data_IF_709989663868
#
_entry.id   IF_709989663868
#
_cell.length_a   1.000
_cell.length_b   1.000
_cell.length_c   1.000
_cell.angle_alpha   90.00
_cell.angle_beta   90.00
_cell.angle_gamma   90.00
#
_symmetry.space_group_name_H-M   'P 1'
#
loop_
_entity.id
_entity.type
_entity.pdbx_description
1 polymer ?
#
# COMPACT_ATOMS: atom_id res chain seq x y z
N UNK A 1 12.62 22.24 13.58
CA UNK A 1 12.55 23.20 14.91
C UNK A 1 11.02 23.74 15.38
N UNK A 2 10.31 23.42 14.20
CA UNK A 2 8.60 23.92 14.83
C UNK A 2 7.86 22.76 15.50
N UNK A 3 8.60 21.55 15.68
CA UNK A 3 7.94 19.93 16.44
C UNK A 3 8.55 20.48 18.27
N UNK A 4 9.85 20.80 17.79
CA UNK A 4 10.50 20.79 19.38
C UNK A 4 9.77 22.33 20.02
N UNK A 5 9.62 23.18 19.43
CA UNK A 5 8.63 24.60 20.08
C UNK A 5 6.73 24.26 20.74
N UNK A 6 6.86 22.86 20.37
CA UNK A 6 4.97 22.72 20.27
C UNK A 6 5.54 21.48 21.44
N UNK A 7 6.43 21.38 21.86
CA UNK A 7 6.57 20.73 23.10
C UNK A 7 5.96 18.97 23.12
N UNK A 8 5.44 18.44 21.68
CA UNK A 8 4.50 17.31 22.05
C UNK A 8 5.00 16.34 23.61
N UNK A 9 4.24 15.41 24.27
CA UNK A 9 4.73 14.76 24.70
C UNK A 9 4.47 13.42 24.04
N UNK A 10 4.51 13.30 23.03
CA UNK A 10 5.26 11.93 21.85
C UNK A 10 4.95 12.39 20.83
N UNK A 11 5.47 12.09 20.26
CA UNK A 11 5.73 11.89 18.31
C UNK A 11 5.76 11.16 17.84
N UNK A 12 4.93 10.74 16.50
CA UNK A 12 4.72 9.88 16.12
C UNK A 12 5.37 10.01 14.20
N UNK A 13 6.14 9.40 13.63
CA UNK A 13 7.10 9.43 12.29
C UNK A 13 6.97 8.03 11.62
N UNK A 14 7.06 8.28 10.31
CA UNK A 14 7.67 7.39 9.77
C UNK A 14 9.14 6.67 9.84
N UNK A 15 9.16 5.42 9.79
CA UNK A 15 10.35 4.91 10.27
C UNK A 15 11.40 4.76 9.23
N UNK A 16 10.53 4.15 8.15
CA UNK A 16 11.50 3.63 6.82
C UNK A 16 11.68 4.70 5.85
N UNK A 17 11.28 5.71 5.97
CA UNK A 17 12.00 7.17 4.64
C UNK A 17 12.31 8.08 5.65
N UNK A 18 13.73 8.15 5.32
CA UNK A 18 14.31 9.14 6.37
C UNK A 18 13.93 9.16 8.04
N UNK A 19 12.86 8.30 8.22
CA UNK A 19 12.71 8.17 9.99
C UNK A 19 13.68 8.76 10.78
N UNK A 20 14.71 8.02 10.86
CA UNK A 20 16.01 7.96 11.94
C UNK A 20 16.74 9.39 11.89
N UNK A 21 16.39 9.72 10.90
CA UNK A 21 17.23 11.44 10.79
C UNK A 21 16.00 12.51 11.70
N UNK A 22 14.41 12.00 11.61
CA UNK A 22 13.58 13.02 12.44
C UNK A 22 13.42 12.31 14.09
N UNK A 23 13.84 11.06 13.63
CA UNK A 23 13.05 10.54 15.45
C UNK A 23 14.38 11.11 16.01
N UNK A 24 15.88 10.59 15.65
CA UNK A 24 17.40 11.34 16.80
C UNK A 24 16.97 12.67 17.15
N UNK A 25 16.68 13.46 16.36
CA UNK A 25 16.39 15.02 17.01
C UNK A 25 15.79 14.88 18.26
N UNK A 26 14.51 14.48 17.94
CA UNK A 26 13.12 14.41 18.74
C UNK A 26 13.48 13.84 20.34
N UNK A 27 14.38 12.42 19.67
CA UNK A 27 14.39 11.85 21.26
C UNK A 27 15.66 12.81 22.20
N UNK A 28 16.48 13.13 21.33
CA UNK A 28 17.84 14.00 21.68
C UNK A 28 16.85 15.17 23.07
N UNK A 29 16.47 15.51 21.98
CA UNK A 29 15.31 16.90 22.78
C UNK A 29 14.09 16.27 24.14
N UNK A 30 14.66 14.96 24.32
CA UNK A 30 13.65 14.26 25.02
C UNK A 30 11.71 14.16 25.01
N UNK A 31 11.85 14.33 23.28
CA UNK A 31 10.09 13.82 22.96
C UNK A 31 10.32 12.91 23.06
N UNK A 32 9.74 11.59 23.95
CA UNK A 32 9.46 10.47 23.20
C UNK A 32 8.82 10.16 22.04
N UNK A 33 9.69 9.47 20.89
CA UNK A 33 8.77 9.23 19.47
C UNK A 33 8.80 8.25 19.04
N UNK A 34 8.21 7.82 18.17
CA UNK A 34 7.38 6.35 18.15
C UNK A 34 7.43 6.29 16.37
N UNK A 35 8.54 5.39 16.35
CA UNK A 35 8.46 5.11 14.77
C UNK A 35 7.39 4.22 14.20
N UNK A 36 6.75 4.48 13.12
CA UNK A 36 5.74 3.67 12.59
C UNK A 36 6.43 3.02 11.32
N UNK A 37 6.12 2.22 10.99
CA UNK A 37 6.73 1.16 9.94
C UNK A 37 5.27 0.15 8.93
N UNK A 38 5.19 0.94 7.77
CA UNK A 38 3.68 0.46 7.15
C UNK A 38 4.34 -0.40 5.58
N UNK A 39 3.95 -1.89 5.63
CA UNK A 39 3.66 -2.60 4.75
C UNK A 39 2.46 -3.81 4.71
N UNK A 40 2.40 -4.25 5.77
CA UNK A 40 1.12 -5.23 6.16
C UNK A 40 -0.19 -5.22 7.02
N UNK A 41 -0.48 -6.00 6.78
CA UNK A 41 -1.82 -5.62 7.86
C UNK A 41 -1.35 -6.03 9.56
N UNK A 42 -0.69 -6.80 9.70
CA UNK A 42 -0.18 -6.66 11.09
C UNK A 42 0.45 -5.40 11.90
N UNK A 43 1.27 -4.73 10.81
CA UNK A 43 1.46 -3.36 11.08
C UNK A 43 0.80 -2.38 11.31
N UNK A 44 -0.44 -2.02 10.51
CA UNK A 44 -1.41 -1.69 10.85
C UNK A 44 -3.12 -1.93 12.20
N UNK A 45 -2.68 -2.85 12.41
CA UNK A 45 -3.45 -3.49 13.08
C UNK A 45 -2.04 -3.04 14.61
N UNK A 46 -0.61 -2.81 14.93
CA UNK A 46 0.12 -2.90 15.97
C UNK A 46 -0.06 -1.59 16.19
N UNK A 47 -0.15 -0.77 14.84
CA UNK A 47 -0.82 0.87 15.04
C UNK A 47 -1.67 1.47 15.83
N UNK A 48 -3.03 0.82 15.26
CA UNK A 48 -4.20 0.57 15.83
C UNK A 48 -4.29 0.67 17.43
N UNK A 49 -4.06 -0.87 17.86
CA UNK A 49 -3.13 -0.64 19.37
C UNK A 49 -2.46 0.14 20.06
N UNK A 50 -1.61 0.45 19.39
CA UNK A 50 -0.48 1.63 20.16
C UNK A 50 -0.99 2.98 20.35
N UNK A 51 -2.04 3.00 19.20
CA UNK A 51 -3.10 4.36 19.18
C UNK A 51 -3.85 4.43 20.51
N UNK A 52 -4.63 3.31 20.55
CA UNK A 52 -5.32 3.02 21.29
C UNK A 52 -4.76 3.18 23.04
N UNK A 53 -3.27 2.89 23.21
CA UNK A 53 -2.76 2.66 24.34
C UNK A 53 -2.22 3.98 24.96
N UNK A 54 -1.70 4.86 23.53
CA UNK A 54 -1.59 6.23 24.16
C UNK A 54 -2.36 7.55 24.39
N UNK A 55 -3.77 6.76 24.34
CA UNK A 55 -4.78 7.49 24.26
C UNK A 55 -5.95 7.31 25.71
N UNK A 56 -5.41 5.90 25.61
CA UNK A 56 -6.44 5.31 26.89
C UNK A 56 -7.51 4.70 26.49
N UNK A 57 -7.60 4.34 24.92
CA UNK A 57 -8.59 3.80 24.26
C UNK A 57 -8.64 2.29 23.57
N UNK A 58 -7.80 1.44 24.49
CA UNK A 58 -7.36 -0.08 24.15
C UNK A 58 -8.69 -0.67 23.55
N UNK A 59 -9.80 -0.42 24.68
CA UNK A 59 -11.26 -1.07 24.06
C UNK A 59 -11.69 -0.95 23.02
N UNK A 60 -11.86 -0.01 22.40
CA UNK A 60 -11.61 0.78 20.68
C UNK A 60 -11.06 0.38 20.11
N UNK A 61 -9.68 0.61 19.90
CA UNK A 61 -8.34 -0.20 19.52
C UNK A 61 -8.40 -1.57 18.98
N UNK A 62 -9.19 -2.23 19.91
CA UNK A 62 -9.44 -3.64 19.95
C UNK A 62 -10.94 -3.90 18.86
N UNK A 63 -11.80 -2.89 19.39
CA UNK A 63 -13.10 -2.99 18.39
C UNK A 63 -12.61 -2.98 17.22
N UNK A 64 -11.52 -2.20 16.69
CA UNK A 64 -11.45 -1.46 15.17
C UNK A 64 -10.42 -3.01 14.49
N UNK A 65 -9.80 -3.44 15.39
CA UNK A 65 -9.10 -4.77 14.76
C UNK A 65 -10.16 -5.73 14.87
N UNK A 66 -10.79 -6.06 15.72
CA UNK A 66 -11.51 -6.61 15.25
C UNK A 66 -12.65 -7.08 14.64
N UNK A 67 -13.11 -5.60 14.00
CA UNK A 67 -14.04 -5.42 12.85
C UNK A 67 -12.79 -5.63 11.74
N UNK A 68 -11.98 -5.10 11.38
CA UNK A 68 -10.84 -5.56 10.43
C UNK A 68 -10.87 -6.75 10.28
N UNK A 69 -10.45 -7.76 10.91
CA UNK A 69 -10.95 -9.12 10.73
C UNK A 69 -11.51 -9.58 10.38
N UNK A 70 -12.81 -9.61 10.83
CA UNK A 70 -14.34 -9.41 10.22
C UNK A 70 -14.72 -9.41 8.80
N UNK A 71 -14.12 -8.45 8.35
CA UNK A 71 -14.61 -7.68 7.44
C UNK A 71 -13.31 -8.70 6.00
N UNK A 72 -12.47 -8.07 6.33
CA UNK A 72 -11.51 -9.68 6.30
C UNK A 72 -11.68 -11.03 5.64
N UNK A 73 -12.88 -11.46 6.77
CA UNK A 73 -13.54 -12.92 6.37
C UNK A 73 -14.15 -13.01 5.51
N UNK A 74 -15.32 -12.14 5.85
CA UNK A 74 -16.03 -12.10 5.09
C UNK A 74 -16.13 -11.80 3.82
N UNK A 75 -14.95 -10.49 3.02
CA UNK A 75 -14.67 -10.53 1.56
C UNK A 75 -14.17 -11.79 1.19
N UNK A 76 -13.24 -12.88 2.30
CA UNK A 76 -12.60 -14.12 1.41
C UNK A 76 -13.72 -14.99 1.25
N UNK A 77 -14.61 -15.17 1.90
CA UNK A 77 -15.84 -16.01 2.31
C UNK A 77 -16.69 -15.52 1.05
N UNK A 78 -17.21 -14.70 0.02
CA UNK A 78 -17.67 -14.35 -0.71
C UNK A 78 -16.71 -14.15 -1.99
N UNK A 79 -15.38 -14.19 -2.03
CA UNK A 79 -14.46 -14.22 -3.41
C UNK A 79 -14.71 -15.71 -3.19
N UNK A 80 -13.98 -16.69 -2.59
CA UNK A 80 -14.05 -18.17 -2.70
C UNK A 80 -15.24 -18.95 -3.07
N UNK A 81 -16.70 -18.42 -2.44
CA UNK A 81 -18.04 -18.66 -2.87
C UNK A 81 -18.12 -18.47 -4.53
N UNK A 82 -17.46 -17.75 -5.43
CA UNK A 82 -17.35 -17.46 -6.87
C UNK A 82 -16.99 -18.26 -7.29
N UNK A 83 -16.03 -19.29 -6.53
CA UNK A 83 -15.18 -20.39 -7.93
C UNK A 83 -14.59 -19.94 -8.99
N UNK A 84 -13.82 -18.76 -9.05
CA UNK A 84 -13.13 -18.52 -10.11
C UNK A 84 -11.66 -18.17 -9.83
N UNK A 85 -11.02 -18.38 -10.80
CA UNK A 85 -9.50 -18.09 -10.62
C UNK A 85 -9.08 -16.63 -10.12
N UNK A 86 -8.49 -16.01 -9.73
CA UNK A 86 -7.64 -15.29 -9.71
C UNK A 86 -7.30 -14.73 -10.61
N UNK A 87 -7.85 -12.69 -10.79
CA UNK A 87 -7.61 -11.83 -11.72
C UNK A 87 -6.20 -11.35 -11.67
N UNK A 88 -5.42 -11.52 -12.75
CA UNK A 88 -4.33 -11.49 -12.52
C UNK A 88 -4.26 -9.45 -12.71
N UNK A 89 -3.64 -8.65 -11.81
CA UNK A 89 -3.97 -7.63 -11.58
C UNK A 89 -2.92 -6.67 -10.86
N UNK A 90 -2.57 -5.86 -11.12
CA UNK A 90 -1.84 -4.72 -11.32
C UNK A 90 -2.42 -3.33 -9.94
N UNK A 91 -1.61 -3.43 -9.04
CA UNK A 91 -1.67 -1.94 -8.26
C UNK A 91 -0.26 -1.24 -8.86
N UNK A 92 -0.14 -0.32 -9.71
CA UNK A 92 1.08 1.40 -10.11
C UNK A 92 1.05 2.60 -9.77
N UNK A 93 1.46 3.44 -9.62
CA UNK A 93 2.14 4.64 -9.17
C UNK A 93 2.80 4.71 -10.46
N UNK A 94 2.47 6.20 -11.39
CA UNK A 94 3.48 6.41 -12.77
C UNK A 94 3.97 7.57 -12.10
N UNK A 95 5.34 7.47 -12.06
CA UNK A 95 6.32 8.63 -11.56
C UNK A 95 6.46 9.41 -12.90
N UNK A 96 7.39 10.63 -12.50
CA UNK A 96 8.57 11.20 -13.62
C UNK A 96 9.49 9.95 -14.58
N UNK A 97 10.11 8.86 -13.93
CA UNK A 97 11.02 7.80 -13.99
C UNK A 97 10.57 6.78 -14.45
N UNK A 98 9.52 6.51 -14.75
CA UNK A 98 8.79 5.45 -14.94
C UNK A 98 7.56 4.92 -14.34
N UNK A 99 7.67 3.69 -13.68
CA UNK A 99 6.36 3.13 -12.99
C UNK A 99 7.07 2.40 -11.62
N UNK A 100 6.09 2.08 -10.81
CA UNK A 100 6.36 1.40 -9.32
C UNK A 100 5.28 0.38 -9.03
N UNK A 101 5.54 -0.46 -8.01
CA UNK A 101 3.98 -1.39 -8.05
C UNK A 101 4.43 -2.15 -6.56
N UNK A 102 3.75 -2.39 -5.56
CA UNK A 102 4.42 -2.78 -4.40
C UNK A 102 4.54 -4.60 -4.80
N UNK A 103 5.42 -5.21 -4.20
CA UNK A 103 5.11 -6.83 -3.79
C UNK A 103 4.80 -7.30 -2.94
N UNK A 104 5.11 -9.34 -2.98
CA UNK A 104 4.38 -9.77 -2.18
C UNK A 104 4.46 -9.50 -0.47
N UNK A 105 5.24 -8.68 -0.20
CA UNK A 105 5.36 -8.43 1.31
C UNK A 105 4.25 -6.75 1.41
N UNK A 106 4.02 -5.94 0.12
CA UNK A 106 3.21 -4.94 0.20
C UNK A 106 1.73 -4.74 0.78
N UNK A 107 1.00 -3.79 1.24
CA UNK A 107 -0.30 -3.86 1.72
C UNK A 107 -1.20 -4.12 0.62
N UNK A 108 -0.83 -3.92 -0.51
CA UNK A 108 -1.28 -3.62 -1.93
C UNK A 108 -1.66 -5.01 -2.22
N UNK A 109 -0.68 -6.26 -1.93
CA UNK A 109 -0.94 -7.70 -2.74
C UNK A 109 -1.59 -8.19 -1.65
N UNK A 110 -1.93 -8.12 -0.31
CA UNK A 110 -3.10 -8.29 0.87
C UNK A 110 -4.29 -7.93 0.26
N UNK A 111 -4.17 -6.99 -0.08
CA UNK A 111 -5.86 -6.52 -0.73
C UNK A 111 -6.33 -7.15 -1.76
N UNK A 112 -5.12 -7.56 -2.69
CA UNK A 112 -5.53 -7.94 -3.72
C UNK A 112 -5.98 -9.68 -3.72
N UNK A 113 -5.30 -10.02 -2.57
CA UNK A 113 -5.26 -11.84 -2.46
C UNK A 113 -7.04 -11.24 -1.73
N UNK A 114 -6.81 -10.91 -1.45
CA UNK A 114 -8.24 -10.70 -0.45
C UNK A 114 -9.77 -10.34 -1.24
N UNK A 115 -9.19 -9.78 -1.96
CA UNK A 115 -10.46 -9.39 -3.38
C UNK A 115 -10.36 -10.60 -4.67
N UNK A 116 -9.60 -11.27 -4.55
CA UNK A 116 -9.83 -12.41 -5.48
C UNK A 116 -8.67 -12.14 -6.34
N UNK A 117 -8.09 -10.90 -6.66
CA UNK A 117 -6.71 -11.09 -7.40
C UNK A 117 -5.34 -11.86 -6.92
N UNK A 118 -4.54 -11.55 -8.14
CA UNK A 118 -3.09 -11.87 -7.93
C UNK A 118 -2.82 -10.72 -8.85
N UNK A 119 -1.59 -10.35 -7.50
CA UNK A 119 -0.98 -9.68 -8.40
C UNK A 119 0.34 -9.72 -8.57
N UNK A 120 0.28 -9.36 -10.15
CA UNK A 120 1.68 -9.77 -11.12
C UNK A 120 2.71 -9.22 -10.67
N UNK A 121 3.28 -8.46 -9.66
CA UNK A 121 4.34 -7.67 -9.50
C UNK A 121 4.89 -8.20 -8.22
N UNK A 122 4.03 -9.32 -7.74
CA UNK A 122 4.20 -10.21 -6.45
C UNK A 122 5.62 -10.31 -5.71
N UNK A 123 6.36 -11.08 -6.81
CA UNK A 123 7.82 -11.72 -6.87
C UNK A 123 8.45 -10.04 -7.75
N UNK A 124 8.26 -8.88 -7.87
CA UNK A 124 9.05 -8.19 -8.01
C UNK A 124 10.62 -7.72 -7.32
N UNK A 125 11.16 -7.93 -7.46
CA UNK A 125 12.51 -7.38 -6.34
C UNK A 125 13.69 -6.44 -6.61
N UNK A 126 12.95 -5.53 -7.45
CA UNK A 126 13.76 -3.94 -7.96
C UNK A 126 13.90 -3.34 -6.83
N UNK A 127 14.67 -2.51 -7.34
CA UNK A 127 14.99 -1.21 -6.16
C UNK A 127 13.84 -0.31 -6.22
N UNK A 128 13.05 -0.12 -5.17
CA UNK A 128 12.22 1.15 -5.08
C UNK A 128 10.76 0.48 -5.89
N UNK A 129 10.87 -1.11 -5.84
CA UNK A 129 9.61 -1.22 -6.81
C UNK A 129 9.56 -1.09 -8.17
N UNK A 130 10.83 -0.25 -8.57
CA UNK A 130 10.88 -0.22 -9.79
C UNK A 130 9.90 -0.82 -10.90
N UNK A 131 9.32 -0.91 -12.00
CA UNK A 131 8.95 -1.19 -13.06
C UNK A 131 9.43 -0.99 -14.39
N UNK A 132 9.93 -1.43 -15.32
CA UNK A 132 9.86 -0.86 -16.93
C UNK A 132 8.95 -1.88 -17.73
N UNK A 133 8.96 -0.89 -19.20
CA UNK A 133 7.87 -1.08 -19.45
C UNK A 133 7.72 -2.52 -20.52
N UNK A 134 9.32 -3.34 -20.48
CA UNK A 134 9.42 -4.77 -21.05
C UNK A 134 8.50 -5.47 -19.58
N UNK A 135 8.93 -5.32 -18.66
CA UNK A 135 8.45 -5.91 -17.30
C UNK A 135 6.95 -6.05 -17.32
N UNK A 136 6.56 -4.73 -17.21
CA UNK A 136 4.74 -4.78 -17.61
C UNK A 136 4.21 -5.31 -18.67
N UNK A 137 5.13 -5.36 -19.76
CA UNK A 137 4.49 -6.18 -20.86
C UNK A 137 4.35 -7.64 -20.60
N UNK A 138 5.37 -8.00 -20.13
CA UNK A 138 5.61 -9.62 -19.93
C UNK A 138 4.87 -10.17 -18.85
N UNK A 139 4.27 -9.14 -18.10
CA UNK A 139 3.62 -9.22 -17.10
C UNK A 139 2.08 -9.31 -17.60
N UNK A 140 1.73 -8.47 -18.54
CA UNK A 140 0.27 -8.20 -18.82
C UNK A 140 -0.70 -8.64 -18.07
N UNK A 141 -0.86 -7.32 -17.05
CA UNK A 141 -2.52 -7.52 -16.27
C UNK A 141 -3.22 -7.55 -16.91
N UNK A 142 -4.20 -8.23 -16.57
CA UNK A 142 -6.08 -8.27 -16.98
C UNK A 142 -6.52 -6.69 -16.50
N UNK A 143 -5.63 -6.23 -15.46
CA UNK A 143 -6.68 -5.21 -14.93
C UNK A 143 -5.52 -4.40 -14.23
N UNK A 144 -5.68 -3.13 -14.12
CA UNK A 144 -4.18 -1.98 -13.96
C UNK A 144 -5.53 -1.11 -12.75
N UNK A 145 -5.02 -1.05 -11.58
CA UNK A 145 -5.55 -0.22 -10.67
C UNK A 145 -4.43 1.32 -10.29
N UNK A 146 -4.52 2.30 -10.88
CA UNK A 146 -3.45 3.51 -10.40
C UNK A 146 -3.73 4.09 -8.96
N UNK A 147 -2.57 3.84 -8.32
CA UNK A 147 -2.46 4.55 -6.98
C UNK A 147 -3.43 5.98 -6.65
N UNK A 148 -4.02 6.24 -5.95
CA UNK A 148 -4.80 7.68 -5.35
C UNK A 148 -3.99 8.65 -5.12
N UNK A 149 -2.56 8.24 -4.99
CA UNK A 149 -1.32 9.08 -4.14
C UNK A 149 -0.53 9.70 -5.56
N UNK A 150 -0.40 9.57 -6.82
CA UNK A 150 -0.22 10.17 -8.10
C UNK A 150 -1.60 10.69 -8.79
N UNK A 151 -0.79 11.60 -9.89
CA UNK A 151 -1.50 12.70 -10.96
C UNK A 151 -2.25 11.79 -11.78
N UNK A 152 -1.50 10.70 -12.21
CA UNK A 152 -1.96 9.93 -12.92
C UNK A 152 -3.73 9.58 -13.39
N UNK A 153 -4.23 9.08 -14.71
CA UNK A 153 -5.49 9.29 -14.63
C UNK A 153 -5.34 7.47 -16.15
N UNK A 154 -6.24 7.32 -15.90
CA UNK A 154 -6.68 6.19 -16.98
C UNK A 154 -6.18 6.46 -18.39
N UNK A 155 -6.51 7.81 -18.91
CA UNK A 155 -6.14 8.06 -20.20
C UNK A 155 -4.59 8.62 -20.10
N UNK A 156 -3.93 8.70 -19.16
CA UNK A 156 -2.41 8.74 -19.68
C UNK A 156 -1.56 7.18 -19.55
N UNK A 157 -2.62 6.07 -19.70
CA UNK A 157 -1.99 4.44 -19.92
C UNK A 157 -2.51 4.42 -21.22
N UNK A 158 -3.51 4.87 -21.44
CA UNK A 158 -4.32 4.62 -22.76
C UNK A 158 -3.68 5.26 -24.28
N UNK A 159 -3.41 6.17 -23.73
CA UNK A 159 -2.37 7.44 -24.57
C UNK A 159 -0.73 6.67 -24.91
N UNK A 160 -0.90 6.09 -23.75
CA UNK A 160 0.72 5.35 -23.75
C UNK A 160 1.17 4.60 -25.13
N UNK A 161 1.83 4.57 -26.30
CA UNK A 161 1.76 3.76 -27.20
C UNK A 161 3.04 2.93 -26.49
N UNK A 162 2.97 2.64 -26.15
CA UNK A 162 4.37 1.72 -25.66
C UNK A 162 3.37 1.23 -24.58
N UNK A 163 2.21 0.99 -24.19
CA UNK A 163 1.11 -0.17 -23.39
C UNK A 163 0.18 -0.17 -23.96
N UNK A 164 -0.53 0.02 -25.42
CA UNK A 164 -1.08 -0.31 -26.20
C UNK A 164 -1.39 -1.90 -26.34
N UNK A 165 -0.07 -2.51 -26.72
CA UNK A 165 -0.49 -3.93 -26.11
C UNK A 165 -0.92 -4.91 -24.87
N UNK A 166 -1.19 -4.18 -23.65
CA UNK A 166 -1.54 -4.80 -22.48
C UNK A 166 -2.94 -5.12 -22.64
N UNK A 167 -3.39 -6.56 -22.48
CA UNK A 167 -4.91 -6.68 -22.02
C UNK A 167 -5.29 -5.76 -21.43
N UNK A 168 -5.39 -5.59 -20.24
CA UNK A 168 -6.15 -3.94 -19.37
C UNK A 168 -6.05 -2.78 -20.38
N UNK A 169 -5.74 -2.21 -21.20
CA UNK A 169 -5.46 -1.40 -22.05
C UNK A 169 -6.34 -2.13 -23.00
N UNK A 170 -5.95 -3.11 -23.88
CA UNK A 170 -6.91 -3.27 -24.75
C UNK A 170 -8.27 -3.46 -24.74
N UNK A 171 -8.61 -3.95 -22.96
CA UNK A 171 -9.83 -4.34 -22.74
C UNK A 171 -10.56 -3.26 -21.71
N UNK A 172 -10.19 -1.92 -21.38
CA UNK A 172 -10.22 -0.63 -20.75
C UNK A 172 -10.66 -0.79 -19.23
N UNK A 173 -9.84 -1.88 -18.95
CA UNK A 173 -9.69 -1.91 -18.08
C UNK A 173 -8.67 -1.14 -16.56
N UNK A 174 -8.19 -0.57 -17.01
CA UNK A 174 -7.47 0.97 -16.19
C UNK A 174 -8.51 1.64 -15.27
N UNK A 175 -7.88 1.57 -14.33
CA UNK A 175 -8.95 2.47 -12.72
C UNK A 175 -8.07 2.83 -12.08
N UNK A 176 -8.49 3.98 -11.60
CA UNK A 176 -8.37 5.20 -10.43
C UNK A 176 -9.17 5.02 -9.22
#
# INVERSE_FOLDING_TARGET
ETVLALKPDVAVQWADIGGAEIIKPLEDAGIPTVGLKYGTQEDLETWVQLFGKIIGKDDRAKTIVDNMHKVAADVKKQVEGLGKEPTRALIMSVTPSGFTSGNKSSYDNYLFGLAGGNQVSAENTAANNAINVEQLLAWDPEVILLSAFDESTPADIYNNPNLASLTAVKEKRVYK
#
